data_IF_380938040097
#
_entry.id   IF_380938040097
#
_cell.length_a   1.000
_cell.length_b   1.000
_cell.length_c   1.000
_cell.angle_alpha   90.00
_cell.angle_beta   90.00
_cell.angle_gamma   90.00
#
_symmetry.space_group_name_H-M   'P 1'
#
loop_
_entity.id
_entity.type
_entity.pdbx_description
1 polymer ?
#
# COMPACT_ATOMS: atom_id res chain seq x y z
N UNK A 1 -43.42 7.32 35.76
CA UNK A 1 -41.97 6.53 35.53
C UNK A 1 -42.39 6.07 34.12
N UNK A 2 -41.90 6.01 32.98
CA UNK A 2 -41.52 5.40 31.78
C UNK A 2 -40.04 5.46 31.22
N UNK A 3 -39.39 4.15 31.43
CA UNK A 3 -37.94 4.01 31.22
C UNK A 3 -37.37 4.74 29.82
N UNK A 4 -36.81 5.21 29.33
CA UNK A 4 -36.26 5.46 27.93
C UNK A 4 -34.97 3.72 27.39
N UNK A 5 -34.40 3.26 27.28
CA UNK A 5 -34.19 2.20 26.86
C UNK A 5 -33.91 1.94 25.06
N UNK A 6 -32.42 2.06 25.17
CA UNK A 6 -31.72 1.63 23.62
C UNK A 6 -31.32 2.50 23.11
N UNK A 7 -30.23 3.24 23.23
CA UNK A 7 -29.23 4.04 22.32
C UNK A 7 -28.78 2.84 21.47
N UNK A 8 -29.14 2.81 20.38
CA UNK A 8 -28.43 2.12 19.42
C UNK A 8 -26.88 2.29 19.28
N UNK A 9 -26.20 1.11 19.85
CA UNK A 9 -24.88 1.81 19.31
C UNK A 9 -24.64 1.51 18.12
N UNK A 10 -24.09 2.43 17.06
CA UNK A 10 -23.98 2.38 15.91
C UNK A 10 -23.01 1.26 15.44
N UNK A 11 -23.19 0.18 14.95
CA UNK A 11 -21.78 -1.01 14.81
C UNK A 11 -20.73 -0.09 13.72
N UNK A 12 -19.43 0.03 15.00
CA UNK A 12 -18.34 0.80 13.53
C UNK A 12 -17.97 -0.71 12.51
N UNK A 13 -18.20 -0.62 11.78
CA UNK A 13 -17.51 -0.98 10.69
C UNK A 13 -15.86 -1.09 10.29
N UNK A 14 -15.74 -2.04 11.41
CA UNK A 14 -14.15 -2.09 11.52
C UNK A 14 -14.04 -3.05 10.80
N UNK A 15 -12.40 -3.05 9.81
CA UNK A 15 -11.70 -3.80 9.38
C UNK A 15 -10.62 -3.46 9.56
N UNK A 16 -10.00 -5.03 9.01
CA UNK A 16 -8.62 -5.09 9.65
C UNK A 16 -7.69 -5.97 8.14
N UNK A 17 -7.45 -4.73 7.44
CA UNK A 17 -6.96 -5.03 6.02
C UNK A 17 -5.77 -5.94 6.20
N UNK A 18 -5.11 -6.72 5.21
CA UNK A 18 -4.13 -7.22 4.99
C UNK A 18 -3.55 -6.52 3.32
N UNK A 19 -2.15 -5.78 3.33
CA UNK A 19 -2.22 -4.92 1.80
C UNK A 19 -1.13 -6.16 1.06
N UNK A 20 -0.65 -6.50 -0.03
CA UNK A 20 0.51 -6.84 -0.31
C UNK A 20 1.46 -6.02 -1.48
N UNK A 21 2.09 -5.86 -1.43
CA UNK A 21 2.80 -5.29 -2.13
C UNK A 21 4.68 -6.24 -2.69
N UNK A 22 4.73 -6.08 -4.16
CA UNK A 22 5.89 -6.87 -4.24
C UNK A 22 5.50 -7.29 -6.06
N UNK A 23 7.00 -7.91 -6.76
CA UNK A 23 6.70 -8.49 -7.97
C UNK A 23 5.67 -9.41 -8.13
N UNK A 24 5.06 -9.20 -8.78
CA UNK A 24 4.08 -10.85 -9.29
C UNK A 24 4.37 -11.15 -10.94
N UNK A 25 4.13 -12.16 -11.40
CA UNK A 25 4.67 -12.96 -13.00
C UNK A 25 3.25 -13.27 -13.06
N UNK A 26 2.22 -12.26 -14.19
CA UNK A 26 1.31 -12.47 -14.85
C UNK A 26 1.46 -13.59 -15.67
N UNK A 27 0.85 -14.38 -15.57
CA UNK A 27 0.47 -15.33 -16.29
C UNK A 27 -0.05 -15.76 -17.34
N UNK A 28 -1.50 -15.35 -16.87
CA UNK A 28 -2.73 -15.60 -17.98
C UNK A 28 -3.19 -13.82 -17.61
N UNK A 29 -4.11 -13.26 -18.26
CA UNK A 29 -4.98 -12.27 -18.58
C UNK A 29 -6.17 -13.36 -19.21
N UNK A 30 -7.12 -13.14 -17.94
CA UNK A 30 -8.92 -14.01 -17.96
C UNK A 30 -9.89 -12.66 -18.59
N UNK A 31 -8.97 -11.55 -19.06
CA UNK A 31 -10.52 -10.54 -19.50
C UNK A 31 -10.80 -9.85 -18.06
N UNK A 32 -12.03 -9.12 -18.82
CA UNK A 32 -12.63 -8.26 -17.87
C UNK A 32 -14.28 -8.60 -17.24
N UNK A 33 -13.80 -8.79 -15.51
CA UNK A 33 -14.96 -9.28 -14.70
C UNK A 33 -16.69 -8.51 -15.36
N UNK A 34 -17.55 -9.63 -15.59
CA UNK A 34 -18.85 -9.32 -15.98
C UNK A 34 -19.13 -8.83 -17.29
N UNK A 35 -17.98 -9.31 -18.01
CA UNK A 35 -18.45 -8.96 -19.55
C UNK A 35 -19.27 -8.07 -20.07
N UNK A 36 -18.16 -7.67 -20.93
CA UNK A 36 -18.94 -6.26 -21.36
C UNK A 36 -17.32 -5.96 -22.14
N UNK A 37 -17.39 -5.50 -23.78
CA UNK A 37 -16.36 -4.61 -23.87
C UNK A 37 -16.13 -3.24 -23.81
N UNK A 38 -16.31 -3.07 -22.44
CA UNK A 38 -16.07 -1.44 -21.69
C UNK A 38 -14.64 -0.78 -22.02
N UNK A 39 -14.26 0.73 -22.27
CA UNK A 39 -13.47 0.84 -21.78
C UNK A 39 -12.43 0.52 -20.93
N UNK A 40 -13.69 1.22 -19.81
CA UNK A 40 -12.82 0.55 -18.20
C UNK A 40 -13.45 -0.41 -17.33
N UNK A 41 -13.22 -1.07 -16.47
CA UNK A 41 -13.96 -2.15 -15.87
C UNK A 41 -12.67 -2.94 -15.22
N UNK A 42 -13.01 -4.38 -14.36
CA UNK A 42 -12.19 -4.66 -13.81
C UNK A 42 -11.94 -5.96 -14.28
N UNK A 43 -10.61 -6.11 -14.55
CA UNK A 43 -9.84 -6.77 -15.29
C UNK A 43 -8.94 -8.47 -13.97
N UNK A 44 -9.38 -9.58 -14.39
CA UNK A 44 -8.74 -10.56 -13.62
C UNK A 44 -7.56 -11.15 -14.52
N UNK A 45 -6.75 -11.68 -13.55
CA UNK A 45 -5.40 -12.55 -14.31
C UNK A 45 -5.02 -13.51 -13.24
N UNK A 46 -4.56 -14.49 -13.68
CA UNK A 46 -3.83 -15.93 -13.00
C UNK A 46 -2.34 -15.12 -13.01
N UNK A 47 -2.02 -15.09 -11.52
CA UNK A 47 -0.75 -15.05 -10.44
C UNK A 47 -0.78 -15.99 -9.72
N UNK A 48 0.84 -15.95 -9.09
CA UNK A 48 1.78 -17.16 -8.30
C UNK A 48 2.12 -16.05 -7.35
N UNK A 49 2.24 -16.35 -5.95
CA UNK A 49 2.96 -15.81 -5.10
C UNK A 49 4.08 -17.24 -4.48
N UNK A 50 5.53 -16.90 -5.00
CA UNK A 50 6.63 -18.03 -4.56
C UNK A 50 7.21 -17.92 -3.04
N UNK A 51 7.52 -18.77 -2.81
CA UNK A 51 8.42 -18.45 -1.81
C UNK A 51 9.28 -20.02 -1.83
N UNK A 52 10.57 -19.73 -0.36
CA UNK A 52 11.56 -21.21 -0.58
C UNK A 52 10.91 -22.03 0.61
N UNK A 53 10.75 -23.30 -0.12
CA UNK A 53 10.50 -23.97 0.77
C UNK A 53 11.77 -24.20 2.43
N UNK A 54 11.51 -23.80 3.26
CA UNK A 54 12.90 -23.89 4.53
C UNK A 54 13.48 -25.19 4.49
N UNK A 55 12.70 -26.42 4.41
CA UNK A 55 13.20 -27.49 4.57
C UNK A 55 14.16 -28.05 2.95
N UNK A 56 13.50 -27.57 1.50
CA UNK A 56 13.90 -28.60 0.55
C UNK A 56 14.68 -27.54 -0.02
N UNK A 57 14.67 -26.23 -0.09
CA UNK A 57 15.44 -25.07 -1.10
C UNK A 57 14.74 -25.45 -1.90
N UNK A 58 13.64 -25.43 -2.71
CA UNK A 58 13.03 -25.57 -3.88
C UNK A 58 11.81 -24.74 -3.61
N UNK A 59 12.33 -23.79 -4.67
CA UNK A 59 11.12 -22.74 -4.99
C UNK A 59 9.69 -23.51 -4.87
N UNK A 60 8.56 -23.21 -4.12
CA UNK A 60 7.05 -23.29 -4.16
C UNK A 60 6.28 -22.16 -4.75
N UNK A 61 5.70 -22.25 -6.09
CA UNK A 61 4.67 -21.12 -6.27
C UNK A 61 3.15 -21.42 -6.25
N UNK A 62 2.27 -20.29 -5.37
CA UNK A 62 1.31 -20.45 -5.12
C UNK A 62 0.38 -19.65 -6.03
N UNK A 63 -0.73 -20.25 -6.62
CA UNK A 63 -1.48 -19.74 -7.75
C UNK A 63 -2.67 -18.46 -6.85
N UNK A 64 -2.64 -17.67 -7.25
CA UNK A 64 -3.71 -16.70 -6.97
C UNK A 64 -4.28 -15.83 -7.99
N UNK A 65 -5.65 -14.97 -7.92
CA UNK A 65 -6.06 -14.22 -8.53
C UNK A 65 -5.63 -12.41 -8.47
N UNK A 66 -5.08 -11.64 -9.51
CA UNK A 66 -5.08 -10.64 -9.65
C UNK A 66 -6.18 -9.74 -10.25
N UNK A 67 -6.80 -8.68 -9.20
CA UNK A 67 -8.50 -8.10 -9.63
C UNK A 67 -7.66 -6.60 -9.78
N UNK A 68 -7.39 -6.11 -10.82
CA UNK A 68 -7.00 -4.85 -11.30
C UNK A 68 -8.28 -3.92 -11.31
N UNK A 69 -8.66 -2.63 -11.29
CA UNK A 69 -9.63 -1.62 -11.95
C UNK A 69 -9.03 -1.12 -12.24
N UNK A 70 -9.08 -0.57 -13.86
CA UNK A 70 -8.25 -0.02 -15.63
C UNK A 70 -9.03 0.05 -16.28
N UNK A 71 -8.11 0.58 -17.19
CA UNK A 71 -9.08 0.33 -19.06
C UNK A 71 -8.25 -0.77 -19.61
N UNK A 72 -9.03 -1.18 -21.07
CA UNK A 72 -8.24 -2.46 -21.87
C UNK A 72 -6.75 -1.72 -22.04
N UNK A 73 -6.70 -0.43 -22.27
CA UNK A 73 -5.43 -0.10 -22.43
C UNK A 73 -4.35 -0.32 -21.59
N UNK A 74 -4.59 -0.33 -20.55
CA UNK A 74 -3.36 -0.28 -19.55
C UNK A 74 -3.63 -1.92 -18.31
N UNK A 75 -4.23 -2.85 -19.12
CA UNK A 75 -4.83 -4.24 -18.76
C UNK A 75 -3.28 -4.70 -18.68
N UNK A 76 -2.92 -5.12 -17.41
CA UNK A 76 -1.92 -5.93 -17.56
C UNK A 76 -1.51 -7.28 -18.36
N UNK A 77 -0.31 -7.42 -18.88
CA UNK A 77 -0.36 -8.92 -20.03
C UNK A 77 0.60 -9.98 -19.52
N UNK A 78 0.19 -11.27 -20.39
CA UNK A 78 0.67 -11.98 -19.88
C UNK A 78 2.46 -12.57 -19.95
N UNK A 79 2.76 -13.41 -19.34
CA UNK A 79 4.41 -13.13 -19.61
C UNK A 79 5.08 -11.92 -18.94
N UNK A 80 4.56 -11.29 -18.57
CA UNK A 80 5.35 -9.99 -17.69
C UNK A 80 5.43 -10.24 -16.01
N UNK A 81 6.29 -9.64 -15.63
CA UNK A 81 5.95 -9.62 -14.18
C UNK A 81 5.89 -7.73 -13.89
N UNK A 82 4.77 -7.62 -12.81
CA UNK A 82 5.11 -6.20 -12.49
C UNK A 82 5.02 -6.03 -10.79
N UNK A 83 5.37 -5.38 -10.37
CA UNK A 83 5.74 -4.70 -8.97
C UNK A 83 3.77 -4.35 -8.93
N UNK A 84 2.96 -4.90 -7.96
CA UNK A 84 1.39 -4.62 -7.62
C UNK A 84 1.57 -4.13 -6.33
N UNK A 85 0.86 -3.56 -5.99
CA UNK A 85 0.07 -2.92 -4.58
C UNK A 85 -1.36 -3.79 -4.62
N UNK A 86 -1.80 -3.76 -3.88
CA UNK A 86 -3.36 -4.32 -3.08
C UNK A 86 -3.57 -4.89 -1.84
N UNK A 87 -4.91 -4.97 -1.98
CA UNK A 87 -5.69 -5.60 -0.76
C UNK A 87 -5.53 -7.58 -1.19
N UNK A 88 -5.59 -7.89 -0.13
CA UNK A 88 -5.49 -9.78 0.06
C UNK A 88 -6.67 -9.91 0.71
N UNK A 89 -7.86 -10.86 -0.39
CA UNK A 89 -8.56 -11.53 0.67
C UNK A 89 -8.08 -13.15 0.57
N UNK A 90 -7.87 -14.09 1.51
CA UNK A 90 -7.16 -15.09 1.29
C UNK A 90 -8.43 -15.99 2.26
N UNK A 91 -9.40 -16.60 1.68
CA UNK A 91 -10.07 -16.70 2.89
C UNK A 91 -10.23 -18.11 3.58
N UNK A 92 -8.98 -18.47 3.60
CA UNK A 92 -8.82 -20.07 3.82
C UNK A 92 -9.59 -20.92 3.40
N UNK A 93 -10.37 -20.81 2.25
CA UNK A 93 -10.99 -21.82 1.64
C UNK A 93 -10.28 -22.98 0.34
N UNK A 94 -11.08 -23.77 -0.18
CA UNK A 94 -10.40 -24.79 -1.15
C UNK A 94 -10.93 -23.45 -2.88
N UNK A 95 -10.26 -22.30 -2.33
CA UNK A 95 -10.03 -21.16 -3.52
C UNK A 95 -9.05 -20.54 -3.85
N UNK A 96 -8.85 -19.73 -5.07
CA UNK A 96 -7.78 -18.98 -4.96
C UNK A 96 -7.41 -17.69 -4.04
N UNK A 97 -6.82 -17.35 -3.42
CA UNK A 97 -6.77 -15.80 -2.91
C UNK A 97 -6.53 -14.99 -4.19
N UNK A 98 -7.73 -13.65 -3.26
CA UNK A 98 -7.97 -12.88 -4.38
C UNK A 98 -6.97 -11.19 -4.23
N UNK A 99 -5.79 -10.80 -4.73
CA UNK A 99 -5.46 -9.84 -4.36
C UNK A 99 -6.31 -8.53 -5.36
N UNK A 100 -6.79 -7.74 -4.71
CA UNK A 100 -7.45 -6.56 -5.24
C UNK A 100 -6.24 -5.28 -5.61
N UNK A 101 -6.16 -4.96 -6.54
CA UNK A 101 -4.40 -4.64 -7.30
C UNK A 101 -5.16 -3.16 -7.35
N UNK A 102 -4.46 -2.09 -6.83
CA UNK A 102 -4.07 -0.24 -7.63
C UNK A 102 -3.34 -0.21 -8.67
N UNK A 103 -4.27 -0.33 -10.28
CA UNK A 103 -3.44 0.12 -11.07
C UNK A 103 -2.60 1.53 -11.00
N UNK A 104 -2.90 2.46 -10.83
CA UNK A 104 -2.15 3.35 -10.39
C UNK A 104 -0.60 3.24 -10.48
N UNK A 105 -0.92 2.58 -9.73
CA UNK A 105 0.62 2.43 -8.71
C UNK A 105 1.74 1.18 -9.29
N UNK A 106 1.09 0.49 -10.58
CA UNK A 106 1.62 -0.72 -11.04
C UNK A 106 2.89 -0.39 -11.83
N UNK A 107 3.70 -1.35 -11.49
CA UNK A 107 4.83 -0.98 -12.96
C UNK A 107 5.42 -2.04 -13.48
N UNK A 108 5.45 -2.14 -14.81
CA UNK A 108 6.10 -3.70 -15.63
C UNK A 108 7.69 -3.17 -15.42
N UNK A 109 8.53 -4.72 -14.83
CA UNK A 109 9.65 -4.35 -14.56
C UNK A 109 10.32 -5.14 -15.64
N UNK A 110 9.86 -6.48 -16.59
CA UNK A 110 9.74 -6.87 -17.81
C UNK A 110 9.45 -8.11 -17.81
N UNK A 111 10.18 -8.79 -18.68
CA UNK A 111 9.61 -10.33 -19.07
C UNK A 111 9.70 -11.30 -17.88
N UNK A 112 8.57 -12.05 -17.54
CA UNK A 112 8.33 -13.55 -16.50
C UNK A 112 10.28 -13.85 -16.51
N UNK A 113 10.68 -14.24 -18.29
CA UNK A 113 11.59 -15.73 -18.65
C UNK A 113 12.88 -14.89 -18.03
N UNK A 114 13.32 -13.42 -17.64
CA UNK A 114 14.10 -13.06 -16.75
C UNK A 114 13.69 -12.97 -14.82
N UNK A 115 13.11 -13.11 -14.76
CA UNK A 115 12.80 -13.56 -13.31
C UNK A 115 12.52 -14.96 -13.24
N UNK A 116 12.35 -16.23 -13.75
CA UNK A 116 11.92 -17.51 -13.47
C UNK A 116 12.40 -18.09 -11.79
N UNK A 117 13.37 -17.62 -11.32
CA UNK A 117 14.04 -17.97 -10.15
C UNK A 117 14.38 -17.20 -8.77
N UNK A 118 13.66 -15.68 -9.27
CA UNK A 118 14.29 -14.29 -8.37
C UNK A 118 12.90 -13.99 -7.80
N UNK A 119 11.30 -14.30 -7.58
CA UNK A 119 10.61 -14.09 -7.24
C UNK A 119 10.30 -14.70 -5.64
N UNK A 120 10.77 -15.34 -5.49
CA UNK A 120 10.53 -16.40 -3.83
C UNK A 120 11.13 -15.40 -3.18
N UNK A 121 10.21 -14.99 -2.14
CA UNK A 121 9.98 -14.84 -0.71
C UNK A 121 10.10 -12.68 -1.11
N UNK A 122 9.99 -12.35 -2.23
CA UNK A 122 10.26 -10.65 -2.30
C UNK A 122 8.38 -9.82 -2.63
N UNK A 123 7.41 -10.84 -2.08
CA UNK A 123 6.13 -10.11 -2.01
C UNK A 123 5.95 -9.87 -0.29
N UNK A 124 6.17 -8.72 0.20
CA UNK A 124 5.95 -8.24 1.27
C UNK A 124 4.68 -7.72 1.56
N UNK A 125 3.99 -7.80 2.90
CA UNK A 125 2.29 -8.11 3.49
C UNK A 125 2.60 -7.10 4.48
N UNK A 126 1.42 -5.91 4.66
CA UNK A 126 1.32 -5.26 5.66
C UNK A 126 -0.31 -5.88 6.06
N UNK A 127 0.02 -6.03 7.45
CA UNK A 127 -1.45 -7.05 8.32
C UNK A 127 -1.44 -5.77 9.17
N UNK A 128 -3.02 -5.85 9.93
CA UNK A 128 -3.32 -4.73 10.56
C UNK A 128 -4.92 -6.14 10.99
N UNK A 129 -4.03 -7.03 12.05
CA UNK A 129 -5.15 -7.92 12.33
C UNK A 129 -5.69 -7.99 13.81
N UNK A 130 -6.79 -8.75 14.10
CA UNK A 130 -6.32 -9.16 15.92
C UNK A 130 -6.00 -10.71 16.04
N UNK A 131 -5.33 -10.35 17.45
CA UNK A 131 -4.61 -11.61 17.50
C UNK A 131 -5.43 -12.60 17.93
N UNK A 132 -5.76 -13.79 17.33
CA UNK A 132 -6.63 -15.01 17.96
C UNK A 132 -5.85 -15.75 18.49
N UNK A 133 -4.38 -16.61 17.86
CA UNK A 133 -3.37 -17.15 18.65
C UNK A 133 -2.88 -16.78 18.82
N UNK A 134 -1.43 -17.39 19.63
CA UNK A 134 0.00 -17.22 19.85
C UNK A 134 0.55 -18.75 20.54
N UNK A 135 1.75 -18.85 20.10
CA UNK A 135 2.35 -19.92 20.61
C UNK A 135 4.36 -19.96 20.44
N UNK A 136 4.47 -20.18 21.38
CA UNK A 136 6.37 -20.47 21.34
C UNK A 136 6.63 -21.48 21.06
N UNK A 137 7.64 -21.38 19.87
CA UNK A 137 7.44 -22.78 19.11
C UNK A 137 9.61 -22.63 18.64
N UNK A 138 10.23 -23.79 18.94
CA UNK A 138 11.22 -23.92 18.41
C UNK A 138 11.86 -24.13 17.21
N UNK A 139 12.67 -22.94 16.58
CA UNK A 139 13.07 -22.74 15.49
C UNK A 139 14.46 -22.25 15.04
N UNK A 140 15.03 -22.33 14.00
CA UNK A 140 15.86 -21.54 13.60
C UNK A 140 16.22 -20.17 13.25
N UNK A 141 17.19 -19.54 13.27
CA UNK A 141 17.57 -17.74 12.93
C UNK A 141 18.34 -18.22 12.01
N UNK A 142 18.76 -17.09 11.22
CA UNK A 142 19.91 -16.43 10.33
C UNK A 142 21.15 -17.68 10.52
N UNK A 143 21.62 -18.34 9.85
CA UNK A 143 22.85 -18.96 10.07
C UNK A 143 22.29 -20.19 10.96
N UNK A 144 21.68 -21.27 11.15
CA UNK A 144 20.60 -22.08 11.52
C UNK A 144 20.99 -21.94 12.84
N UNK A 145 20.79 -20.80 13.68
CA UNK A 145 20.97 -20.74 14.85
C UNK A 145 19.54 -21.02 15.46
N UNK A 146 19.52 -22.28 17.10
CA UNK A 146 18.77 -22.25 17.69
C UNK A 146 17.86 -20.95 18.61
N UNK A 147 16.89 -20.77 18.02
CA UNK A 147 15.84 -19.96 18.68
C UNK A 147 14.77 -20.26 18.72
N UNK A 148 13.87 -19.56 20.13
CA UNK A 148 12.94 -20.11 20.15
C UNK A 148 11.40 -18.36 19.23
N UNK A 149 11.01 -19.00 18.53
CA UNK A 149 10.07 -18.08 17.31
C UNK A 149 8.76 -17.90 18.00
N UNK A 150 7.95 -16.66 17.90
CA UNK A 150 6.71 -16.45 18.45
C UNK A 150 5.68 -16.95 17.27
N UNK A 151 4.81 -17.70 16.67
CA UNK A 151 3.79 -17.72 15.72
C UNK A 151 2.79 -17.32 16.21
N UNK A 152 1.97 -16.45 15.62
CA UNK A 152 0.96 -15.57 15.88
C UNK A 152 -0.03 -15.82 14.64
N UNK A 153 -1.18 -15.96 15.36
CA UNK A 153 -2.61 -16.02 14.04
C UNK A 153 -2.87 -14.59 14.02
N UNK A 154 -2.79 -14.05 13.34
CA UNK A 154 -3.79 -12.86 12.84
C UNK A 154 -5.06 -12.91 12.15
N UNK A 155 -6.18 -12.74 12.52
CA UNK A 155 -7.43 -12.39 11.63
C UNK A 155 -7.80 -11.22 11.52
N UNK A 156 -7.40 -11.13 10.05
CA UNK A 156 -8.22 -10.22 9.07
C UNK A 156 -9.56 -10.47 8.69
N UNK A 157 -10.24 -8.79 8.14
CA UNK A 157 -11.33 -8.53 8.06
C UNK A 157 -11.23 -7.90 6.86
N UNK A 158 -12.31 -7.83 5.95
CA UNK A 158 -12.16 -6.91 4.58
C UNK A 158 -13.38 -7.46 3.86
N UNK A 159 -13.46 -5.80 2.70
CA UNK A 159 -14.86 -6.39 2.05
C UNK A 159 -13.91 -6.92 0.82
N UNK A 160 -14.72 -8.22 0.23
CA UNK A 160 -14.76 -8.74 -0.69
C UNK A 160 -15.53 -8.15 -1.62
N UNK A 161 -14.99 -7.69 -3.28
CA UNK A 161 -15.90 -6.96 -3.87
C UNK A 161 -16.73 -8.18 -4.80
N UNK A 162 -15.67 -9.54 -4.81
CA UNK A 162 -16.64 -10.50 -5.58
C UNK A 162 -17.93 -11.04 -4.80
N UNK A 163 -18.09 -11.33 -3.65
CA UNK A 163 -19.44 -11.54 -3.45
C UNK A 163 -20.27 -10.45 -2.65
N UNK A 164 -19.32 -9.09 -2.50
CA UNK A 164 -20.28 -7.92 -1.72
C UNK A 164 -20.27 -8.31 -0.42
N UNK A 165 -19.42 -8.40 -0.01
CA UNK A 165 -19.80 -8.97 1.84
C UNK A 165 -18.18 -8.96 2.40
N UNK A 166 -18.80 -8.61 3.86
CA UNK A 166 -17.41 -8.80 4.90
C UNK A 166 -17.02 -10.01 4.91
N UNK A 167 -16.18 -10.50 4.64
CA UNK A 167 -15.25 -11.83 4.53
C UNK A 167 -14.00 -11.30 5.98
N UNK A 168 -13.52 -12.81 6.90
CA UNK A 168 -12.50 -13.00 7.75
C UNK A 168 -12.05 -13.98 6.98
N UNK A 169 -10.66 -13.60 7.58
CA UNK A 169 -9.47 -14.54 7.31
C UNK A 169 -8.53 -14.71 7.77
N UNK A 170 -7.44 -15.89 8.46
CA UNK A 170 -6.29 -16.05 9.05
C UNK A 170 -5.25 -16.06 8.38
N UNK A 171 -4.11 -15.91 9.08
CA UNK A 171 -2.54 -15.06 8.61
C UNK A 171 -1.55 -15.78 9.88
N UNK A 172 -0.79 -16.79 9.52
CA UNK A 172 0.17 -17.30 10.55
C UNK A 172 1.47 -15.98 10.15
N UNK A 173 1.62 -15.74 11.50
CA UNK A 173 2.60 -14.75 11.13
C UNK A 173 4.15 -15.43 12.17
N UNK A 174 5.42 -15.51 11.63
CA UNK A 174 6.25 -16.06 12.54
C UNK A 174 7.27 -14.93 12.72
N UNK A 175 7.11 -14.40 14.16
CA UNK A 175 7.63 -13.39 15.59
C UNK A 175 9.28 -13.96 15.24
N UNK A 176 10.38 -13.88 15.10
CA UNK A 176 11.83 -14.57 14.85
C UNK A 176 12.30 -14.06 16.98
N UNK A 177 12.69 -14.66 17.08
CA UNK A 177 13.22 -14.91 18.63
C UNK A 177 14.49 -14.26 18.56
N UNK A 178 14.86 -13.28 17.23
CA UNK A 178 16.23 -12.98 17.13
C UNK A 178 16.10 -11.84 18.31
N UNK A 179 17.31 -10.71 18.11
CA UNK A 179 17.44 -9.92 19.34
C UNK A 179 16.49 -8.32 18.96
N UNK A 180 16.42 -8.29 17.75
CA UNK A 180 15.55 -7.23 17.39
C UNK A 180 13.74 -7.59 17.47
N UNK A 181 13.14 -8.73 17.26
CA UNK A 181 11.79 -8.82 17.95
C UNK A 181 11.47 -9.69 18.81
N UNK A 182 12.42 -10.78 19.49
CA UNK A 182 12.21 -11.45 20.19
C UNK A 182 11.76 -10.67 21.66
N UNK A 183 11.87 -9.51 21.79
CA UNK A 183 11.56 -8.94 22.67
C UNK A 183 10.18 -8.39 22.87
N UNK A 184 9.34 -8.18 21.58
CA UNK A 184 8.13 -7.86 20.90
C UNK A 184 7.13 -9.20 21.30
N UNK A 185 7.90 -9.94 21.86
CA UNK A 185 6.68 -11.22 21.81
C UNK A 185 5.87 -11.13 23.02
N UNK A 186 5.80 -9.72 24.26
CA UNK A 186 4.59 -9.59 24.82
C UNK A 186 4.04 -8.65 24.13
N UNK A 187 4.08 -8.44 23.41
CA UNK A 187 3.28 -7.09 22.75
C UNK A 187 2.04 -7.48 21.99
N UNK A 188 2.00 -8.83 21.53
CA UNK A 188 0.63 -9.74 20.97
C UNK A 188 0.35 -10.39 22.27
N UNK A 189 -1.06 -10.07 22.50
CA UNK A 189 -2.00 -10.39 23.17
C UNK A 189 -2.97 -11.27 22.84
N UNK A 190 -3.74 -11.62 23.37
CA UNK A 190 -5.27 -12.30 22.46
C UNK A 190 -6.01 -11.33 22.50
N UNK A 191 -6.76 -10.63 21.41
CA UNK A 191 -7.85 -10.49 21.27
C UNK A 191 -7.29 -8.27 21.10
N UNK A 192 -5.81 -8.32 20.80
CA UNK A 192 -5.05 -7.19 20.68
C UNK A 192 -5.00 -6.86 19.24
N UNK A 193 -5.47 -6.01 18.88
CA UNK A 193 -5.05 -5.48 17.76
C UNK A 193 -3.63 -4.50 17.21
N UNK A 194 -3.22 -5.20 15.87
CA UNK A 194 -1.66 -5.30 15.76
C UNK A 194 -1.11 -5.05 14.62
N UNK A 195 -0.67 -3.82 14.20
CA UNK A 195 -0.04 -3.50 12.78
C UNK A 195 1.28 -4.76 12.54
N UNK A 196 1.78 -5.26 11.55
CA UNK A 196 2.67 -6.02 12.02
C UNK A 196 3.24 -6.11 9.79
N UNK A 197 4.44 -5.99 9.88
CA UNK A 197 4.68 -6.18 8.63
C UNK A 197 5.36 -7.21 8.15
N UNK A 198 6.09 -7.77 6.87
CA UNK A 198 6.73 -8.85 7.06
C UNK A 198 6.55 -9.35 5.25
N UNK A 199 7.37 -10.77 5.15
CA UNK A 199 7.10 -10.99 3.89
C UNK A 199 6.45 -12.79 3.44
N UNK A 200 6.02 -12.66 2.22
CA UNK A 200 5.28 -14.37 3.01
C UNK A 200 6.42 -15.41 2.12
N UNK A 201 6.72 -16.31 3.38
CA UNK A 201 7.57 -16.96 3.15
C UNK A 201 6.99 -18.85 3.61
N UNK A 202 5.62 -18.81 3.34
CA UNK A 202 5.18 -20.36 3.42
C UNK A 202 3.83 -19.97 3.14
N UNK A 203 2.77 -21.36 3.01
CA UNK A 203 1.83 -21.21 3.21
C UNK A 203 1.83 -23.13 3.52
N UNK A 204 0.64 -23.33 4.58
CA UNK A 204 0.39 -24.12 5.38
C UNK A 204 -1.32 -24.77 4.44
N UNK A 205 -0.88 -25.93 3.70
CA UNK A 205 -2.23 -26.27 2.66
C UNK A 205 -3.75 -27.11 3.57
N UNK A 206 -2.91 -27.33 4.76
CA UNK A 206 -3.81 -28.27 5.42
C UNK A 206 -5.15 -27.01 5.92
N UNK A 207 -4.91 -25.57 6.67
CA UNK A 207 -5.55 -24.68 6.96
C UNK A 207 -6.10 -23.62 6.02
N UNK A 208 -5.22 -23.64 4.44
CA UNK A 208 -5.21 -23.21 3.78
C UNK A 208 -4.50 -21.42 3.72
N UNK A 209 -3.75 -21.31 4.93
CA UNK A 209 -3.62 -20.27 5.61
C UNK A 209 -1.90 -19.88 4.74
N UNK A 210 -1.48 -18.61 4.90
CA UNK A 210 -0.22 -17.54 4.35
C UNK A 210 0.32 -18.12 5.65
N UNK A 211 1.79 -17.97 5.58
CA UNK A 211 2.87 -18.11 5.98
C UNK A 211 3.78 -16.68 5.72
N UNK A 212 3.79 -15.73 7.00
CA UNK A 212 4.29 -14.66 6.56
C UNK A 212 5.38 -14.49 8.23
N UNK A 213 7.08 -14.06 7.46
CA UNK A 213 7.93 -14.23 8.20
C UNK A 213 8.29 -12.45 8.33
N UNK A 214 8.13 -12.22 9.88
CA UNK A 214 7.89 -10.97 10.59
C UNK A 214 8.93 -10.00 10.29
N UNK A 215 8.90 -8.58 10.39
CA UNK A 215 10.40 -7.65 10.22
C UNK A 215 10.03 -7.05 10.54
N UNK A 216 8.61 -6.47 11.25
CA UNK A 216 8.81 -5.25 12.10
C UNK A 216 6.77 -5.80 12.63
N UNK A 217 6.86 -4.76 13.66
CA UNK A 217 5.63 -4.84 14.41
C UNK A 217 5.86 -3.67 15.28
N UNK A 218 4.13 -3.20 15.37
CA UNK A 218 3.62 -1.91 15.69
C UNK A 218 2.51 -2.18 16.67
N UNK A 219 2.20 -2.15 17.83
CA UNK A 219 1.46 -2.59 18.40
C UNK A 219 0.44 -0.85 19.03
N UNK A 220 -0.61 -1.43 18.38
CA UNK A 220 -1.34 -0.61 18.24
C UNK A 220 -1.89 0.31 19.79
N UNK A 221 -2.07 1.39 19.87
CA UNK A 221 -2.78 2.31 21.19
C UNK A 221 -4.41 2.17 20.32
N UNK A 222 -5.89 2.70 21.07
CA UNK A 222 -6.73 3.53 20.64
C UNK A 222 -6.41 4.84 20.66
N UNK A 223 -7.75 5.19 20.36
CA UNK A 223 -7.07 7.05 20.21
C UNK A 223 -6.19 7.38 21.83
N UNK A 224 -5.33 7.82 21.17
CA UNK A 224 -4.56 8.54 22.00
C UNK A 224 -5.13 10.11 22.05
N UNK A 225 -4.91 10.75 23.36
CA UNK A 225 -5.37 12.23 23.36
C UNK A 225 -4.17 13.21 22.74
N UNK A 226 -3.38 13.86 21.88
CA UNK A 226 -2.66 14.37 21.34
C UNK A 226 -2.31 15.13 22.13
N UNK A 227 -0.80 14.78 22.70
CA UNK A 227 -0.03 15.76 23.40
C UNK A 227 0.74 16.24 22.38
N UNK A 228 0.15 17.82 22.49
CA UNK A 228 1.01 18.95 22.08
C UNK A 228 2.53 19.02 22.42
N UNK A 229 3.62 18.81 22.10
CA UNK A 229 5.49 19.39 22.27
C UNK A 229 5.80 20.16 21.50
N UNK A 230 6.64 21.20 21.93
CA UNK A 230 6.51 21.92 21.13
C UNK A 230 8.17 21.73 20.98
N UNK A 231 9.17 21.91 20.07
CA UNK A 231 10.17 21.20 19.41
C UNK A 231 10.97 22.39 19.71
N UNK A 232 12.56 22.23 20.71
CA UNK A 232 13.09 22.69 20.80
C UNK A 232 14.43 22.34 19.91
N UNK A 233 15.14 23.62 18.96
CA UNK A 233 15.91 23.68 18.60
C UNK A 233 17.61 23.41 19.12
N UNK A 234 18.08 22.24 18.73
CA UNK A 234 19.58 21.41 18.84
C UNK A 234 20.32 22.49 17.72
N UNK A 235 21.85 22.69 18.08
CA UNK A 235 22.77 23.10 16.84
C UNK A 235 23.90 21.79 16.39
N UNK A 236 24.01 22.14 14.75
CA UNK A 236 25.47 21.38 14.98
C UNK A 236 25.84 21.57 13.54
N UNK A 237 27.31 20.96 13.08
CA UNK A 237 27.59 21.41 12.42
C UNK A 237 27.90 20.43 10.81
N UNK A 238 27.95 21.85 9.82
CA UNK A 238 27.77 20.82 8.46
C UNK A 238 28.99 20.13 8.07
N UNK A 239 28.91 19.78 6.81
CA UNK A 239 29.18 19.55 5.31
C UNK A 239 28.82 18.58 4.55
N UNK A 240 28.98 18.37 2.93
CA UNK A 240 28.26 19.00 1.87
C UNK A 240 28.02 17.86 0.72
N UNK A 241 27.03 18.27 -0.26
CA UNK A 241 27.40 18.34 -1.88
C UNK A 241 26.28 17.23 -2.01
N UNK A 242 24.66 17.25 -2.44
CA UNK A 242 23.63 16.25 -3.28
C UNK A 242 23.24 17.11 -4.40
N UNK A 243 22.75 15.83 -5.38
CA UNK A 243 22.11 15.96 -6.38
C UNK A 243 21.42 17.40 -6.66
N UNK A 244 20.92 17.95 -8.30
CA UNK A 244 20.36 18.83 -9.13
C UNK A 244 18.97 18.37 -8.12
N UNK A 245 18.25 19.23 -7.68
CA UNK A 245 16.82 19.29 -7.25
C UNK A 245 16.00 18.43 -6.18
N UNK A 246 17.32 17.76 -5.35
CA UNK A 246 17.10 17.30 -4.42
C UNK A 246 16.59 18.45 -3.15
N UNK A 247 15.51 18.31 -2.64
CA UNK A 247 14.99 19.09 -1.68
C UNK A 247 15.03 17.89 -0.47
N UNK A 248 16.05 17.87 0.16
CA UNK A 248 16.40 17.57 1.32
C UNK A 248 15.41 18.48 2.83
N UNK A 249 14.76 18.02 3.07
CA UNK A 249 13.79 18.45 4.03
C UNK A 249 14.55 18.96 5.19
N UNK A 250 14.75 20.04 5.65
CA UNK A 250 15.53 20.48 6.60
C UNK A 250 16.60 21.74 6.47
N UNK A 251 16.84 21.94 5.39
CA UNK A 251 18.04 22.66 5.08
C UNK A 251 17.55 23.95 4.39
N UNK A 252 17.72 25.24 4.96
CA UNK A 252 16.99 26.54 4.10
C UNK A 252 19.01 26.68 3.21
N UNK A 253 18.88 27.14 2.30
CA UNK A 253 19.96 27.73 1.95
C UNK A 253 19.96 29.29 1.74
N UNK A 254 21.10 29.64 1.97
CA UNK A 254 21.74 31.17 1.93
C UNK A 254 22.52 31.23 1.63
N UNK A 255 22.75 31.81 -0.04
CA UNK A 255 24.14 31.72 -0.76
C UNK A 255 25.03 32.71 -0.53
N UNK A 256 26.45 32.25 -0.88
CA UNK A 256 27.68 33.12 -0.44
C UNK A 256 28.00 34.42 -1.04
N UNK A 257 27.90 35.68 -0.63
CA UNK A 257 28.69 36.46 -1.40
C UNK A 257 30.43 35.98 -1.45
N UNK A 258 30.96 36.15 -2.86
CA UNK A 258 32.55 35.91 -2.90
C UNK A 258 33.78 36.65 -2.49
N UNK A 259 34.68 35.48 -1.63
CA UNK A 259 35.62 37.09 -0.79
C UNK A 259 36.71 35.70 -1.76
N UNK A 260 37.35 37.11 -2.45
CA UNK A 260 38.59 36.52 -3.40
C UNK A 260 39.79 36.20 -1.93
N UNK A 261 41.13 35.76 -2.34
CA UNK A 261 42.17 35.21 -1.49
C UNK A 261 43.22 34.63 -2.90
N UNK A 262 44.16 35.12 -2.89
CA UNK A 262 45.30 36.30 -3.74
C UNK A 262 45.92 34.63 -4.34
N UNK A 263 46.52 34.56 -5.79
CA UNK A 263 47.23 33.61 -6.65
C UNK A 263 48.81 34.12 -5.88
N UNK A 264 49.89 32.86 -6.00
CA UNK A 264 50.06 32.16 -6.90
C UNK A 264 51.45 31.37 -6.34
N UNK A 265 52.43 30.62 -7.45
CA UNK A 265 53.33 30.22 -7.80
C UNK A 265 53.32 28.46 -6.82
N UNK A 266 54.63 27.77 -7.35
CA UNK A 266 54.56 27.30 -8.73
C UNK A 266 54.86 25.46 -8.76
N UNK A 267 54.89 25.40 -9.73
CA UNK A 267 55.55 24.21 -11.32
C UNK A 267 55.64 23.72 -11.18
N UNK A 268 55.91 22.81 -12.16
CA UNK A 268 56.72 21.82 -12.71
C UNK A 268 56.09 21.03 -13.88
N UNK A 269 55.78 21.28 -15.24
CA UNK A 269 55.90 20.22 -16.00
C UNK A 269 54.79 18.79 -16.31
N UNK A 270 54.59 18.31 -17.43
CA UNK A 270 55.11 18.75 -18.64
C UNK A 270 53.85 18.18 -19.66
N UNK A 271 53.22 18.51 -21.19
CA UNK A 271 51.87 18.67 -21.91
C UNK A 271 52.29 17.28 -22.50
N UNK A 272 51.57 16.99 -23.08
CA UNK A 272 51.21 16.13 -24.25
C UNK A 272 50.81 14.85 -24.28
N UNK A 273 49.58 14.14 -24.30
CA UNK A 273 49.30 13.62 -25.68
C UNK A 273 47.98 13.57 -25.28
N UNK A 274 46.95 13.44 -26.58
CA UNK A 274 45.80 13.69 -27.03
C UNK A 274 45.44 11.73 -27.07
N UNK A 275 44.03 11.75 -26.65
CA UNK A 275 43.17 11.25 -27.53
C UNK A 275 41.75 10.91 -27.04
N UNK A 276 40.85 11.71 -27.72
CA UNK A 276 39.24 11.81 -28.35
C UNK A 276 38.24 10.55 -27.83
N UNK A 277 37.33 11.23 -26.93
CA UNK A 277 35.81 10.30 -27.21
C UNK A 277 34.84 11.59 -27.52
N UNK A 278 34.32 11.76 -29.07
CA UNK A 278 33.67 12.94 -29.31
C UNK A 278 32.21 12.50 -28.91
N UNK A 279 31.52 13.31 -28.56
CA UNK A 279 29.81 12.81 -28.37
C UNK A 279 29.14 14.59 -29.52
N UNK A 280 28.26 13.78 -30.56
CA UNK A 280 27.60 14.59 -31.62
C UNK A 280 26.85 14.92 -30.64
N UNK A 281 26.42 16.29 -30.60
CA UNK A 281 25.06 17.07 -30.55
C UNK A 281 24.17 16.93 -31.84
N UNK A 282 22.66 16.91 -31.68
CA UNK A 282 21.90 17.13 -32.35
C UNK A 282 21.57 17.95 -33.40
N UNK A 283 21.00 17.13 -34.33
CA UNK A 283 20.29 17.78 -35.59
C UNK A 283 18.39 17.09 -35.10
N UNK A 284 17.61 17.91 -35.60
CA UNK A 284 16.21 18.06 -35.43
C UNK A 284 15.73 17.94 -36.86
N UNK A 285 14.83 17.59 -37.15
CA UNK A 285 13.62 17.81 -38.39
C UNK A 285 12.72 18.84 -37.75
N UNK A 286 12.59 20.18 -38.06
CA UNK A 286 11.51 20.84 -38.32
C UNK A 286 9.91 20.17 -38.83
N UNK A 287 9.08 20.11 -38.05
CA UNK A 287 7.97 19.83 -39.11
C UNK A 287 6.47 20.48 -38.26
N UNK A 288 5.95 21.36 -38.68
CA UNK A 288 4.75 21.84 -38.78
C UNK A 288 3.61 20.99 -38.32
N UNK A 289 2.92 21.21 -37.12
CA UNK A 289 1.70 19.97 -37.29
C UNK A 289 0.55 20.70 -36.08
N UNK A 290 -0.28 21.33 -36.40
CA UNK A 290 -1.25 21.70 -35.81
C UNK A 290 -1.93 21.37 -35.12
N UNK A 291 -2.07 21.18 -33.15
CA UNK A 291 -2.74 21.13 -32.19
C UNK A 291 -3.94 20.73 -32.72
N UNK A 292 -3.85 19.56 -32.32
CA UNK A 292 -5.96 19.28 -32.36
C UNK A 292 -6.53 20.23 -31.59
N UNK A 293 -7.52 20.42 -32.21
CA UNK A 293 -8.87 21.04 -31.50
C UNK A 293 -9.58 20.58 -30.11
N UNK A 294 -9.61 20.74 -28.93
CA UNK A 294 -10.44 19.99 -27.76
C UNK A 294 -12.08 20.17 -28.61
N UNK A 295 -12.52 18.82 -28.61
CA UNK A 295 -14.16 19.22 -28.76
C UNK A 295 -14.73 19.44 -27.52
N UNK A 296 -14.78 20.37 -27.82
CA UNK A 296 -16.42 20.71 -26.43
C UNK A 296 -17.59 19.61 -27.15
N UNK A 297 -17.88 18.71 -25.90
CA UNK A 297 -18.95 17.79 -26.45
C UNK A 297 -19.76 17.65 -25.06
N UNK A 298 -20.94 18.14 -25.57
CA UNK A 298 -22.39 18.52 -24.23
C UNK A 298 -22.42 17.08 -24.05
N UNK A 299 -23.12 17.52 -22.60
CA UNK A 299 -23.96 16.80 -21.19
C UNK A 299 -24.70 15.55 -21.96
N UNK A 300 -24.60 14.25 -22.52
CA UNK A 300 -25.49 13.53 -22.97
C UNK A 300 -26.52 12.84 -21.59
N UNK A 301 -27.55 13.96 -21.53
CA UNK A 301 -28.74 13.00 -20.23
C UNK A 301 -28.77 11.94 -20.54
N UNK A 302 -28.53 11.17 -19.81
CA UNK A 302 -29.33 9.79 -19.28
C UNK A 302 -30.48 9.47 -19.09
N UNK A 303 -31.62 9.30 -19.70
CA UNK A 303 -33.13 8.77 -19.00
C UNK A 303 -33.22 7.93 -18.45
N UNK A 304 -33.57 8.59 -16.74
CA UNK A 304 -33.85 7.62 -16.04
C UNK A 304 -35.44 7.07 -16.56
N UNK A 305 -35.00 5.69 -16.14
CA UNK A 305 -36.28 3.99 -16.09
C UNK A 305 -36.61 4.51 -14.51
N UNK A 306 -38.12 4.57 -14.64
CA UNK A 306 -39.17 4.74 -13.55
C UNK A 306 -38.69 5.17 -11.98
N UNK A 307 -39.57 5.73 -11.15
CA UNK A 307 -38.83 5.81 -10.05
C UNK A 307 -38.99 4.14 -8.89
N UNK A 308 -38.41 3.83 -8.11
CA UNK A 308 -38.37 3.38 -7.14
C UNK A 308 -39.10 4.07 -5.99
N UNK A 309 -39.40 4.18 -4.84
CA UNK A 309 -39.94 4.92 -4.26
C UNK A 309 -39.08 5.47 -3.11
N UNK A 310 -38.95 7.18 -3.28
CA UNK A 310 -38.04 7.57 -2.72
C UNK A 310 -37.71 7.64 -1.00
N UNK A 311 -36.42 7.56 -0.86
CA UNK A 311 -35.69 8.02 0.79
C UNK A 311 -36.51 9.26 1.09
N UNK A 312 -37.31 8.97 1.89
CA UNK A 312 -37.44 9.93 3.09
C UNK A 312 -36.76 10.67 4.40
N UNK A 313 -36.05 11.71 3.14
CA UNK A 313 -34.93 12.16 4.58
C UNK A 313 -35.68 12.89 6.13
N UNK A 314 -35.51 11.93 6.96
CA UNK A 314 -35.98 12.42 8.11
C UNK A 314 -35.04 13.18 9.50
N UNK A 315 -34.14 13.59 8.15
CA UNK A 315 -32.63 14.95 9.31
C UNK A 315 -33.65 15.93 9.09
N UNK A 316 -33.79 16.82 10.15
CA UNK A 316 -34.07 17.91 10.72
C UNK A 316 -33.29 19.26 9.87
N UNK A 317 -33.66 19.68 8.44
CA UNK A 317 -32.87 20.99 8.10
C UNK A 317 -32.03 21.43 8.64
N UNK A 318 -31.04 21.78 9.12
CA UNK A 318 -29.96 22.46 9.17
C UNK A 318 -30.76 23.72 9.43
N UNK A 319 -30.79 24.86 9.96
CA UNK A 319 -31.24 26.09 10.20
C UNK A 319 -30.60 27.25 9.54
N UNK A 320 -30.54 27.98 9.00
CA UNK A 320 -29.88 29.18 8.40
C UNK A 320 -29.55 30.12 9.25
N UNK A 321 -28.35 30.76 9.45
CA UNK A 321 -27.92 32.08 10.44
C UNK A 321 -28.90 33.11 10.30
N UNK A 322 -29.93 33.36 9.24
CA UNK A 322 -30.80 34.39 9.29
C UNK A 322 -32.57 33.90 10.31
N UNK A 323 -32.68 32.46 10.32
CA UNK A 323 -33.28 31.88 11.08
C UNK A 323 -33.04 32.18 12.67
N UNK A 324 -32.20 32.05 12.92
CA UNK A 324 -31.25 31.55 14.25
C UNK A 324 -31.70 33.40 14.76
N UNK A 325 -31.39 34.35 13.99
CA UNK A 325 -31.06 36.04 14.29
C UNK A 325 -32.52 36.00 14.73
N UNK A 326 -33.65 35.72 13.93
CA UNK A 326 -35.45 36.11 13.69
C UNK A 326 -35.95 35.64 14.96
N UNK A 327 -35.52 34.47 15.64
CA UNK A 327 -35.92 34.14 16.75
C UNK A 327 -35.31 34.38 18.20
N UNK A 328 -34.14 34.81 18.01
CA UNK A 328 -33.64 35.11 18.87
C UNK A 328 -34.43 36.64 19.42
N UNK A 329 -34.71 37.96 18.44
CA UNK A 329 -35.56 38.62 18.31
C UNK A 329 -36.66 38.67 19.29
N UNK A 330 -37.39 37.62 18.94
CA UNK A 330 -38.94 37.09 19.67
C UNK A 330 -38.65 36.75 20.85
N UNK A 331 -37.94 35.93 21.39
CA UNK A 331 -37.47 35.64 22.48
C UNK A 331 -37.38 37.04 23.45
N UNK A 332 -36.83 38.11 23.23
CA UNK A 332 -36.50 39.63 24.05
C UNK A 332 -37.98 40.04 23.80
N UNK A 333 -38.87 39.79 23.83
CA UNK A 333 -39.76 40.61 23.71
C UNK A 333 -41.24 39.87 24.08
N UNK A 334 -41.00 38.88 25.07
CA UNK A 334 -41.63 38.46 25.87
C UNK A 334 -41.11 37.83 26.94
N UNK A 335 -40.63 39.07 27.27
CA UNK A 335 -40.39 39.41 29.23
C UNK A 335 -40.03 40.48 29.14
#
# INVERSE_FOLDING_TARGET
MQTKSNNSVAFRRICHPATLHGPFDIIASLGQIGGGDTTYGQFQYDTTIGFTDPTRGEEINIMIKANCYGSAPTALQADKVYVLHGRLVARNEDAPPILFCEQDVTLNIGDSSTYMSALANKVVIEGFGIVVKREEVPGFGVGNVAQTNLHVVLRHTDYDNMSRSKVEFEILYIVPGNKILGKTFGLFRLGRETAISGYISGYIPKDKMWEVKVTAVAPTSGDQAATVVVPQRGARSGNTHRRPGLIQLGTEQNNPTPTEQPANNGSLADAANVSNYQSPAGAGPSGSGTLPVIPEYEDGEVTEAAPEPQFVNTFQKRQTSKGMIADAKKRMKGL
#
